data_IF_235951973993
#
_entry.id   IF_235951973993
#
_cell.length_a   1.000
_cell.length_b   1.000
_cell.length_c   1.000
_cell.angle_alpha   90.00
_cell.angle_beta   90.00
_cell.angle_gamma   90.00
#
_symmetry.space_group_name_H-M   'P 1'
#
loop_
_entity.id
_entity.type
_entity.pdbx_description
1 polymer ?
#
# COMPACT_ATOMS: atom_id res chain seq x y z
N UNK A 1 17.01 -26.98 18.51
CA UNK A 1 17.07 -27.41 17.05
C UNK A 1 15.32 -27.16 17.24
N UNK A 2 15.16 -26.08 16.57
CA UNK A 2 13.44 -26.03 16.49
C UNK A 2 13.51 -26.53 14.98
N UNK A 3 12.10 -27.31 15.03
CA UNK A 3 11.80 -27.64 13.94
C UNK A 3 11.04 -26.81 12.58
N UNK A 4 11.72 -26.51 11.46
CA UNK A 4 10.77 -25.47 10.43
C UNK A 4 9.58 -26.11 10.51
N UNK A 5 8.64 -25.37 10.72
CA UNK A 5 7.28 -25.47 10.46
C UNK A 5 6.81 -25.29 8.65
N UNK A 6 6.19 -26.50 8.00
CA UNK A 6 6.04 -25.92 6.42
C UNK A 6 5.43 -24.90 6.36
N UNK A 7 5.72 -23.68 5.78
CA UNK A 7 4.98 -22.51 5.61
C UNK A 7 3.49 -23.36 4.96
N UNK A 8 2.17 -23.08 5.69
CA UNK A 8 0.94 -23.05 5.17
C UNK A 8 1.05 -22.65 3.49
N UNK A 9 0.82 -23.25 2.31
CA UNK A 9 0.65 -22.51 0.82
C UNK A 9 -1.04 -22.91 1.17
N UNK A 10 -1.36 -21.87 1.04
CA UNK A 10 -2.95 -21.54 1.28
C UNK A 10 -3.23 -22.32 -0.21
N UNK A 11 -4.65 -23.18 -0.08
CA UNK A 11 -5.23 -23.33 -1.17
C UNK A 11 -5.59 -22.48 -2.25
N UNK A 12 -4.60 -22.78 -3.76
CA UNK A 12 -4.51 -21.94 -4.73
C UNK A 12 -3.51 -21.02 -5.22
N UNK A 13 -2.70 -21.28 -3.98
CA UNK A 13 -1.31 -20.26 -4.42
C UNK A 13 -0.50 -21.40 -4.62
N UNK A 14 -0.11 -20.32 -6.51
CA UNK A 14 0.71 -20.80 -7.60
C UNK A 14 1.64 -19.41 -7.24
N UNK A 15 3.32 -20.40 -6.88
CA UNK A 15 4.40 -19.25 -6.85
C UNK A 15 4.34 -18.60 -8.55
N UNK A 16 3.46 -18.63 -9.34
CA UNK A 16 3.64 -18.52 -10.43
C UNK A 16 2.05 -17.90 -10.81
N UNK A 17 2.42 -16.54 -11.53
CA UNK A 17 1.17 -16.21 -11.92
C UNK A 17 1.08 -16.19 -13.28
N UNK A 18 -0.09 -17.39 -13.93
CA UNK A 18 -0.80 -17.68 -14.80
C UNK A 18 -1.67 -17.62 -15.35
N UNK A 19 -1.87 -15.70 -15.80
CA UNK A 19 -3.03 -14.98 -16.36
C UNK A 19 -3.62 -15.97 -17.26
N UNK A 20 -3.18 -16.96 -18.13
CA UNK A 20 -3.72 -17.75 -19.12
C UNK A 20 -4.19 -18.55 -18.72
N UNK A 21 -4.44 -18.87 -17.72
CA UNK A 21 -5.36 -20.54 -17.14
C UNK A 21 -6.47 -19.98 -16.84
N UNK A 22 -7.20 -18.54 -17.11
CA UNK A 22 -8.02 -18.02 -16.76
C UNK A 22 -9.06 -17.84 -18.67
N UNK A 23 -8.27 -18.51 -19.71
CA UNK A 23 -8.79 -18.17 -20.75
C UNK A 23 -9.85 -19.54 -21.26
N UNK A 24 -9.82 -19.76 -22.49
CA UNK A 24 -10.93 -21.04 -23.13
C UNK A 24 -10.15 -22.59 -23.47
N UNK A 25 -8.54 -21.99 -23.43
CA UNK A 25 -7.73 -23.16 -23.66
C UNK A 25 -7.53 -23.46 -22.03
N UNK A 26 -7.66 -23.08 -21.17
CA UNK A 26 -7.54 -23.16 -19.44
C UNK A 26 -9.00 -24.42 -19.13
N UNK A 27 -9.89 -24.51 -19.83
CA UNK A 27 -11.22 -24.71 -19.56
C UNK A 27 -11.35 -26.55 -19.36
N UNK A 28 -11.72 -27.24 -18.16
CA UNK A 28 -11.55 -28.27 -18.31
C UNK A 28 -13.08 -28.88 -19.06
N UNK A 29 -12.10 -29.98 -20.07
CA UNK A 29 -12.87 -30.59 -20.76
C UNK A 29 -14.23 -31.97 -19.73
N UNK A 30 -15.54 -31.56 -19.92
CA UNK A 30 -16.85 -32.07 -19.36
C UNK A 30 -17.29 -33.26 -20.26
N UNK A 31 -16.83 -34.62 -20.28
CA UNK A 31 -17.34 -35.49 -20.63
C UNK A 31 -18.90 -36.14 -20.52
N UNK A 32 -19.06 -35.91 -19.51
CA UNK A 32 -20.53 -36.10 -18.66
C UNK A 32 -21.33 -35.04 -17.66
N UNK A 33 -22.39 -34.60 -18.08
CA UNK A 33 -23.04 -33.41 -17.29
C UNK A 33 -23.92 -33.61 -16.63
N UNK A 34 -23.69 -33.21 -15.23
CA UNK A 34 -24.11 -33.83 -14.30
C UNK A 34 -25.04 -32.61 -13.78
N UNK A 35 -26.51 -32.62 -13.53
CA UNK A 35 -27.45 -32.16 -12.90
C UNK A 35 -27.20 -30.78 -12.22
N UNK A 36 -27.70 -29.63 -12.45
CA UNK A 36 -27.31 -28.25 -11.95
C UNK A 36 -26.04 -27.61 -12.56
N UNK A 37 -25.08 -28.23 -13.90
CA UNK A 37 -24.15 -27.53 -14.48
C UNK A 37 -24.82 -26.80 -15.98
N UNK A 38 -24.40 -25.79 -15.75
CA UNK A 38 -24.45 -24.73 -17.41
C UNK A 38 -24.48 -25.03 -18.68
N UNK A 39 -25.58 -25.21 -19.28
CA UNK A 39 -25.39 -25.23 -21.38
C UNK A 39 -23.36 -24.45 -21.49
N UNK A 40 -23.03 -25.56 -22.07
CA UNK A 40 -21.38 -25.04 -22.86
C UNK A 40 -21.70 -23.33 -23.34
N UNK A 41 -22.53 -23.15 -23.80
CA UNK A 41 -22.46 -21.70 -24.33
C UNK A 41 -22.89 -20.69 -23.50
N UNK A 42 -23.32 -21.12 -22.08
CA UNK A 42 -23.55 -20.18 -20.97
C UNK A 42 -22.27 -20.18 -20.31
N UNK A 43 -21.08 -21.42 -20.07
CA UNK A 43 -19.61 -21.12 -19.62
C UNK A 43 -18.69 -20.39 -20.63
N UNK A 44 -18.87 -20.90 -22.25
CA UNK A 44 -18.01 -20.04 -23.33
C UNK A 44 -18.54 -18.73 -22.75
N UNK A 45 -19.57 -17.77 -22.82
CA UNK A 45 -20.08 -16.38 -22.51
C UNK A 45 -18.82 -16.19 -21.21
N UNK A 46 -18.48 -16.75 -20.55
CA UNK A 46 -17.73 -16.67 -19.29
C UNK A 46 -15.87 -15.88 -19.36
N UNK A 47 -16.12 -16.94 -20.56
CA UNK A 47 -14.23 -16.47 -20.73
C UNK A 47 -14.51 -16.00 -21.93
N UNK A 48 -15.32 -15.73 -23.20
CA UNK A 48 -15.55 -14.98 -24.22
C UNK A 48 -16.11 -13.49 -24.37
N UNK A 49 -16.96 -13.48 -23.11
CA UNK A 49 -17.85 -12.22 -23.02
C UNK A 49 -17.23 -11.25 -21.53
N UNK A 50 -16.02 -11.96 -21.24
CA UNK A 50 -15.57 -11.71 -20.06
C UNK A 50 -14.53 -10.55 -21.27
N UNK A 51 -14.56 -9.03 -20.99
CA UNK A 51 -13.22 -8.14 -21.90
C UNK A 51 -12.04 -8.73 -21.97
N UNK A 52 -12.15 -9.24 -22.99
CA UNK A 52 -10.32 -9.75 -23.29
C UNK A 52 -9.61 -9.26 -22.48
N UNK A 53 -8.68 -10.48 -21.84
CA UNK A 53 -7.31 -10.77 -21.41
C UNK A 53 -6.79 -9.20 -21.60
N UNK A 54 -7.03 -7.97 -20.39
CA UNK A 54 -6.18 -7.08 -20.45
C UNK A 54 -4.99 -6.96 -21.54
N UNK A 55 -5.18 -6.21 -22.47
CA UNK A 55 -4.01 -5.94 -23.22
C UNK A 55 -3.05 -5.84 -22.24
N UNK A 56 -2.34 -6.40 -22.03
CA UNK A 56 -1.08 -5.92 -20.81
C UNK A 56 -0.31 -4.64 -21.14
N UNK A 57 -0.80 -3.89 -22.44
CA UNK A 57 0.14 -2.31 -22.95
C UNK A 57 1.60 -2.32 -22.74
N UNK A 58 1.91 -3.84 -23.30
CA UNK A 58 3.55 -4.13 -23.19
C UNK A 58 4.23 -3.38 -24.17
N UNK A 59 3.57 -2.94 -24.96
CA UNK A 59 4.16 -1.40 -26.06
C UNK A 59 4.47 -0.51 -25.63
N UNK A 60 3.71 -0.07 -24.30
CA UNK A 60 3.76 1.29 -23.48
C UNK A 60 4.94 1.23 -22.56
N UNK A 61 5.50 2.34 -22.47
CA UNK A 61 6.90 2.44 -20.95
C UNK A 61 6.25 2.82 -19.73
N UNK A 62 7.26 2.32 -19.02
CA UNK A 62 7.18 2.91 -17.58
C UNK A 62 6.07 4.31 -16.96
N UNK A 63 6.06 4.63 -18.35
CA UNK A 63 5.49 6.40 -17.76
C UNK A 63 3.90 6.70 -19.25
N UNK A 64 3.65 5.46 -19.12
CA UNK A 64 2.07 5.63 -20.05
C UNK A 64 1.44 3.85 -19.88
N UNK A 65 2.21 3.08 -19.42
CA UNK A 65 1.33 1.74 -19.28
C UNK A 65 0.08 1.54 -18.40
N UNK A 66 0.48 1.93 -17.77
CA UNK A 66 -0.52 2.35 -16.09
C UNK A 66 -1.13 3.01 -16.28
N UNK A 67 -1.10 4.27 -17.25
CA UNK A 67 -2.03 4.97 -17.73
C UNK A 67 -3.46 4.40 -18.75
N UNK A 68 -2.44 3.73 -19.38
CA UNK A 68 -3.71 2.66 -20.76
C UNK A 68 -4.53 2.02 -19.76
N UNK A 69 -3.66 0.69 -19.03
CA UNK A 69 -4.44 0.19 -17.98
C UNK A 69 -5.72 0.53 -17.35
N UNK A 70 -5.33 2.00 -16.42
CA UNK A 70 -6.53 2.97 -15.96
C UNK A 70 -7.49 2.97 -16.94
N UNK A 71 -7.14 3.62 -18.10
CA UNK A 71 -7.76 4.31 -19.16
C UNK A 71 -9.07 3.33 -19.15
N UNK A 72 -8.73 1.86 -19.37
CA UNK A 72 -9.96 0.54 -19.75
C UNK A 72 -10.29 0.09 -18.40
N UNK A 73 -9.70 0.23 -17.29
CA UNK A 73 -9.99 0.10 -16.39
C UNK A 73 -9.99 1.15 -15.15
N UNK A 74 -11.09 1.65 -14.32
CA UNK A 74 -10.85 3.03 -13.89
C UNK A 74 -10.67 2.32 -12.55
N UNK A 75 -9.46 2.58 -11.94
CA UNK A 75 -9.05 2.82 -10.43
C UNK A 75 -8.59 1.68 -10.45
N UNK A 76 -7.65 0.84 -11.52
CA UNK A 76 -6.41 0.02 -11.86
C UNK A 76 -5.02 0.38 -10.77
N UNK A 77 -4.78 1.70 -11.19
CA UNK A 77 -3.65 2.20 -9.89
C UNK A 77 -3.82 2.34 -8.72
N UNK A 78 -5.30 1.95 -7.85
CA UNK A 78 -5.15 1.94 -6.27
C UNK A 78 -4.52 0.63 -6.09
N UNK A 79 -4.82 -0.64 -6.61
CA UNK A 79 -4.59 -1.90 -6.37
C UNK A 79 -3.02 -2.04 -5.93
N UNK A 80 -2.17 -1.22 -6.64
CA UNK A 80 -0.57 -1.07 -6.26
C UNK A 80 -0.39 -0.15 -5.16
N UNK A 81 -1.09 0.72 -4.78
CA UNK A 81 -1.31 1.40 -3.37
C UNK A 81 -1.67 0.31 -2.62
N UNK A 82 -2.62 -0.81 -2.40
CA UNK A 82 -3.54 -1.53 -1.59
C UNK A 82 -2.68 -2.89 -1.30
N UNK A 83 -1.69 -3.37 -2.35
CA UNK A 83 -1.12 -4.47 -2.64
C UNK A 83 -0.64 -5.02 -1.13
N UNK A 84 0.15 -3.84 -0.71
CA UNK A 84 0.58 -4.23 0.78
C UNK A 84 2.26 -4.82 0.75
N UNK A 85 2.79 -5.28 0.21
CA UNK A 85 3.74 -6.22 0.16
C UNK A 85 4.71 -5.41 -0.20
N UNK A 86 6.06 -5.23 0.28
CA UNK A 86 7.30 -4.26 -0.16
C UNK A 86 7.72 -5.17 -1.20
N UNK A 87 8.39 -4.52 -2.35
CA UNK A 87 8.92 -5.41 -3.22
C UNK A 87 10.30 -4.69 -3.32
N UNK A 88 11.41 -6.06 -3.58
CA UNK A 88 12.55 -6.07 -3.26
C UNK A 88 13.16 -4.90 -4.05
N UNK A 89 12.70 -4.23 -4.89
CA UNK A 89 13.47 -3.03 -5.60
C UNK A 89 13.33 -1.70 -4.45
N UNK A 90 12.07 -1.92 -3.77
CA UNK A 90 11.98 -0.38 -2.85
C UNK A 90 12.76 -0.76 -1.37
N UNK A 91 12.74 -1.91 -1.11
CA UNK A 91 14.26 -2.55 0.42
C UNK A 91 15.12 -2.06 -0.15
N UNK A 92 16.00 -2.46 -1.68
CA UNK A 92 17.18 -2.01 -2.05
C UNK A 92 17.42 0.02 -2.10
N UNK A 93 16.10 0.13 -2.75
CA UNK A 93 16.35 1.89 -2.62
C UNK A 93 15.69 2.51 -1.42
N UNK A 94 15.09 1.90 -0.24
CA UNK A 94 15.47 2.19 0.96
C UNK A 94 16.76 2.42 2.02
N UNK A 95 17.40 0.91 1.73
CA UNK A 95 18.37 0.64 2.29
C UNK A 95 19.65 0.88 1.35
N UNK A 96 19.67 1.87 0.50
CA UNK A 96 20.64 2.26 -0.35
C UNK A 96 21.94 3.04 0.40
N UNK A 97 23.37 2.83 0.40
CA UNK A 97 23.85 3.55 0.95
C UNK A 97 24.25 4.90 0.73
N UNK A 98 24.09 5.42 -0.61
CA UNK A 98 24.15 6.67 -1.03
C UNK A 98 23.25 7.62 0.10
N UNK A 99 21.71 6.65 0.02
CA UNK A 99 20.89 7.77 0.78
C UNK A 99 20.87 7.40 2.09
N UNK A 100 21.20 6.19 2.81
CA UNK A 100 21.70 6.68 4.09
C UNK A 100 22.79 7.32 4.46
N UNK A 101 23.38 7.85 3.84
CA UNK A 101 25.12 8.80 4.16
C UNK A 101 24.27 10.09 3.79
N UNK A 102 23.19 10.34 3.26
CA UNK A 102 22.19 11.81 3.58
C UNK A 102 21.55 11.55 4.42
N UNK A 103 20.98 10.69 4.83
CA UNK A 103 19.92 10.59 5.80
C UNK A 103 20.74 10.94 7.37
N UNK A 104 21.91 10.10 7.18
CA UNK A 104 22.51 9.82 9.04
C UNK A 104 23.29 11.23 8.98
N UNK A 105 23.43 12.00 7.95
CA UNK A 105 23.68 13.51 8.20
C UNK A 105 22.88 14.39 8.53
N UNK A 106 21.90 14.10 9.12
CA UNK A 106 20.04 14.52 9.20
C UNK A 106 19.88 14.43 11.03
N UNK A 107 19.76 13.05 10.98
CA UNK A 107 19.38 12.12 11.88
C UNK A 107 20.38 11.50 12.68
N UNK A 108 21.47 11.23 12.61
CA UNK A 108 22.61 10.74 13.17
C UNK A 108 23.17 9.32 12.81
N UNK A 109 24.30 8.54 13.16
CA UNK A 109 24.54 6.94 12.45
C UNK A 109 23.88 5.89 12.90
N UNK A 110 22.71 5.98 13.38
CA UNK A 110 22.44 5.24 14.37
C UNK A 110 20.21 5.43 13.45
N UNK A 111 19.90 4.97 12.59
CA UNK A 111 19.03 4.91 11.27
C UNK A 111 17.90 3.39 11.81
N UNK A 112 16.68 3.72 11.76
CA UNK A 112 15.53 2.91 11.18
C UNK A 112 14.90 3.32 10.49
N UNK A 113 14.16 2.30 9.36
CA UNK A 113 13.44 2.40 8.61
C UNK A 113 11.55 2.62 9.40
N UNK A 114 11.03 3.58 9.52
CA UNK A 114 9.51 3.58 9.62
C UNK A 114 8.72 2.98 9.16
N UNK A 115 7.86 1.61 9.67
CA UNK A 115 7.38 0.71 9.02
C UNK A 115 6.61 0.83 7.52
N UNK A 116 5.75 2.05 7.59
CA UNK A 116 4.86 2.69 6.43
C UNK A 116 5.85 3.35 5.36
N UNK A 117 5.70 2.96 4.30
CA UNK A 117 5.74 3.08 2.54
C UNK A 117 4.71 3.42 2.51
N UNK A 118 4.78 4.40 0.57
CA UNK A 118 3.46 4.19 0.18
C UNK A 118 4.24 4.67 -1.17
N UNK A 119 3.40 3.75 -1.93
CA UNK A 119 3.65 3.96 -3.62
C UNK A 119 2.36 4.73 -3.99
N UNK A 120 2.74 5.70 -4.39
CA UNK A 120 1.45 6.79 -5.37
C UNK A 120 1.42 6.42 -6.71
N UNK A 121 0.60 6.29 -7.16
CA UNK A 121 0.14 6.64 -8.96
C UNK A 121 -0.80 7.47 -9.61
N UNK A 122 -0.51 8.57 -9.46
CA UNK A 122 -1.64 10.00 -10.68
C UNK A 122 -1.19 9.36 -11.42
N UNK A 123 -2.40 8.91 -12.43
CA UNK A 123 -2.31 8.90 -13.57
C UNK A 123 -3.04 9.98 -14.51
N UNK A 124 -2.69 10.59 -15.60
CA UNK A 124 -3.61 12.31 -16.02
C UNK A 124 -4.70 12.39 -15.88
N UNK A 125 -5.44 13.50 -14.72
CA UNK A 125 -7.00 13.46 -14.39
C UNK A 125 -7.28 13.15 -13.80
N UNK A 126 -6.06 12.47 -12.53
CA UNK A 126 -6.66 11.31 -12.02
C UNK A 126 -7.02 12.09 -10.33
N UNK A 127 -8.15 12.29 -9.61
CA UNK A 127 -8.26 13.03 -8.56
C UNK A 127 -8.07 12.40 -7.19
N UNK A 128 -8.37 10.56 -7.35
CA UNK A 128 -7.97 9.40 -6.26
C UNK A 128 -7.56 9.99 -5.38
N UNK A 129 -6.14 10.25 -5.93
CA UNK A 129 -4.75 10.23 -5.00
C UNK A 129 -4.48 11.60 -4.61
N UNK A 130 -5.31 12.93 -4.83
CA UNK A 130 -5.28 14.36 -4.35
C UNK A 130 -5.32 13.98 -2.90
N UNK A 131 -4.59 14.01 -2.09
CA UNK A 131 -4.55 14.74 -0.44
C UNK A 131 -5.24 16.11 -0.16
N UNK A 132 -6.46 15.94 0.06
CA UNK A 132 -6.58 17.60 0.78
C UNK A 132 -5.72 17.82 2.15
N UNK A 133 -6.40 19.29 2.13
CA UNK A 133 -5.68 20.09 2.82
C UNK A 133 -5.77 19.87 4.48
N UNK A 134 -4.67 19.70 4.99
CA UNK A 134 -4.79 19.93 6.82
C UNK A 134 -3.46 21.10 7.26
N UNK A 135 -4.31 22.15 8.13
CA UNK A 135 -4.08 23.03 9.06
C UNK A 135 -3.44 24.20 8.42
N UNK A 136 -3.73 25.02 9.43
CA UNK A 136 -3.71 26.39 8.78
C UNK A 136 -2.44 27.36 8.23
N UNK A 137 -2.73 27.60 6.58
CA UNK A 137 -1.89 27.65 5.77
C UNK A 137 -2.60 28.88 4.56
N UNK A 138 -1.64 30.15 4.61
CA UNK A 138 -2.52 31.17 3.30
C UNK A 138 -2.12 30.21 2.13
N UNK A 139 -2.96 29.87 1.16
CA UNK A 139 -2.65 29.32 0.07
C UNK A 139 -1.55 30.54 -1.13
N UNK A 140 -2.03 31.44 -0.88
CA UNK A 140 -1.40 32.34 -1.35
C UNK A 140 0.01 32.86 -1.50
N UNK A 141 0.45 32.72 -0.22
CA UNK A 141 1.57 33.46 0.56
C UNK A 141 2.51 32.12 0.56
N UNK A 142 1.78 30.97 0.86
CA UNK A 142 3.09 30.34 1.46
C UNK A 142 3.67 28.23 0.94
N UNK A 143 2.46 28.63 -0.53
CA UNK A 143 2.83 27.86 -1.35
C UNK A 143 4.29 27.93 -1.97
N UNK A 144 5.14 27.02 -1.47
CA UNK A 144 6.60 26.46 -2.09
C UNK A 144 6.46 25.45 -2.87
N UNK A 145 6.35 25.34 -4.73
CA UNK A 145 6.70 24.49 -5.17
C UNK A 145 7.68 24.11 -5.75
N UNK A 146 8.05 22.40 -5.75
CA UNK A 146 9.43 21.87 -5.69
C UNK A 146 10.12 20.68 -6.88
N UNK A 147 10.02 21.40 -8.24
CA UNK A 147 10.31 20.41 -9.34
C UNK A 147 10.99 19.45 -9.00
N UNK A 148 10.59 18.23 -8.65
CA UNK A 148 11.68 16.89 -8.72
C UNK A 148 11.91 16.08 -9.56
N UNK A 149 13.00 16.08 -10.34
CA UNK A 149 13.18 15.59 -11.74
C UNK A 149 13.14 14.13 -11.49
N UNK A 150 13.12 13.08 -12.50
CA UNK A 150 13.48 11.78 -12.43
C UNK A 150 14.14 11.08 -11.57
N UNK A 151 14.33 10.50 -10.50
CA UNK A 151 15.19 9.70 -9.79
C UNK A 151 15.75 10.58 -8.97
N UNK A 152 15.07 11.88 -9.12
CA UNK A 152 15.34 13.14 -7.68
C UNK A 152 14.90 12.62 -6.41
N UNK A 153 14.75 13.27 -5.53
CA UNK A 153 14.16 12.92 -3.96
C UNK A 153 13.65 14.26 -2.94
N UNK A 154 13.05 14.05 -2.47
CA UNK A 154 12.93 15.52 -1.91
C UNK A 154 12.36 14.89 -0.22
N UNK A 155 13.26 15.19 0.79
CA UNK A 155 13.65 14.89 2.32
C UNK A 155 12.29 15.79 2.77
N UNK A 156 11.39 16.06 3.43
CA UNK A 156 10.66 16.75 4.48
C UNK A 156 10.85 16.02 5.90
N UNK A 157 10.78 16.81 6.85
CA UNK A 157 10.34 16.70 7.95
C UNK A 157 9.23 16.30 8.31
N UNK A 158 9.08 15.67 9.26
CA UNK A 158 7.18 15.22 9.68
C UNK A 158 6.23 16.47 10.03
N UNK A 159 6.75 17.73 10.40
CA UNK A 159 5.78 18.83 10.74
C UNK A 159 5.66 19.57 9.41
N UNK A 160 6.36 19.17 8.32
CA UNK A 160 6.44 20.58 7.46
C UNK A 160 4.93 20.01 6.57
N UNK A 161 4.02 20.76 6.65
CA UNK A 161 2.42 21.01 6.15
C UNK A 161 2.91 20.34 4.35
N UNK A 162 1.92 19.80 4.02
CA UNK A 162 2.52 18.72 2.63
C UNK A 162 1.54 18.85 1.93
N UNK A 163 1.03 19.05 0.55
CA UNK A 163 0.26 18.62 -0.26
C UNK A 163 0.69 18.07 -1.43
N UNK A 164 -0.34 17.18 -2.53
CA UNK A 164 -0.06 16.84 -3.58
C UNK A 164 -0.70 17.65 -4.74
N UNK A 165 -0.24 18.24 -5.87
CA UNK A 165 -1.34 18.55 -6.29
C UNK A 165 -1.99 17.45 -7.33
N UNK A 166 -3.06 18.08 -7.75
CA UNK A 166 -3.37 16.92 -8.98
C UNK A 166 -2.42 16.82 -10.58
N UNK A 167 -2.19 15.31 -11.39
CA UNK A 167 -1.59 15.17 -12.44
C UNK A 167 -2.28 16.20 -13.56
N UNK A 168 -1.76 16.82 -14.30
CA UNK A 168 -2.35 17.95 -15.15
C UNK A 168 -1.60 17.82 -16.56
N UNK A 169 -0.46 16.48 -16.31
CA UNK A 169 0.32 15.95 -17.37
C UNK A 169 -0.20 15.16 -17.98
N UNK A 170 0.45 14.35 -19.83
CA UNK A 170 -0.37 13.59 -20.10
C UNK A 170 0.74 12.37 -19.81
N UNK A 171 1.50 12.45 -18.75
CA UNK A 171 2.20 11.16 -18.61
C UNK A 171 1.58 10.94 -16.73
N UNK A 172 2.54 9.72 -16.76
CA UNK A 172 2.25 9.11 -15.02
C UNK A 172 3.20 9.70 -14.21
N UNK A 173 2.28 9.94 -12.82
CA UNK A 173 3.55 10.53 -11.59
C UNK A 173 3.88 9.39 -10.60
N UNK A 174 4.96 9.14 -10.73
CA UNK A 174 5.24 8.01 -9.81
C UNK A 174 5.91 8.41 -8.43
N UNK A 175 5.13 8.34 -7.17
CA UNK A 175 6.05 8.57 -6.30
C UNK A 175 6.24 7.71 -4.80
N UNK A 176 7.12 7.42 -4.76
CA UNK A 176 7.49 6.35 -3.67
C UNK A 176 7.74 6.86 -1.98
N UNK A 177 7.00 7.49 -1.21
CA UNK A 177 7.19 7.74 0.06
C UNK A 177 7.74 6.54 1.31
N UNK A 178 9.10 6.98 1.44
CA UNK A 178 10.08 6.54 2.39
C UNK A 178 10.27 7.24 3.76
N UNK A 179 10.60 6.67 4.85
CA UNK A 179 10.73 7.19 6.18
C UNK A 179 11.52 6.27 6.84
N UNK A 180 12.38 7.49 6.88
CA UNK A 180 13.81 7.05 8.79
C UNK A 180 13.92 8.01 9.88
N UNK A 181 13.98 7.65 10.80
CA UNK A 181 14.16 7.87 12.58
C UNK A 181 15.17 7.51 12.84
N UNK A 182 15.40 7.63 14.06
CA UNK A 182 16.08 7.56 15.43
C UNK A 182 15.41 6.44 16.04
N UNK A 183 16.22 4.96 16.14
CA UNK A 183 15.64 4.19 16.84
C UNK A 183 15.36 4.09 18.04
N UNK A 184 15.69 5.34 18.94
CA UNK A 184 15.09 5.50 20.00
C UNK A 184 14.14 5.81 20.58
N UNK A 185 13.71 6.59 19.31
CA UNK A 185 12.35 7.21 19.36
C UNK A 185 11.07 5.88 18.90
N UNK A 186 10.21 6.73 19.15
CA UNK A 186 8.86 5.07 19.10
C UNK A 186 8.80 5.23 17.88
N UNK A 187 8.01 4.33 17.08
CA UNK A 187 7.87 4.39 15.53
C UNK A 187 6.64 4.80 15.54
N UNK A 188 5.54 5.11 16.90
CA UNK A 188 4.27 6.05 16.21
C UNK A 188 3.27 4.94 15.77
N UNK A 189 3.69 3.61 15.51
CA UNK A 189 2.37 2.94 15.20
C UNK A 189 1.97 1.89 16.15
N UNK A 190 1.49 2.58 17.35
CA UNK A 190 0.56 1.72 17.99
C UNK A 190 0.90 0.15 18.48
N UNK A 191 1.98 0.11 19.35
CA UNK A 191 2.61 -1.52 18.74
C UNK A 191 2.00 -2.17 17.92
N UNK A 192 1.53 -1.68 16.44
CA UNK A 192 0.99 -2.89 15.51
C UNK A 192 2.11 -2.96 14.42
N UNK A 193 3.34 -2.11 14.39
CA UNK A 193 4.53 -3.02 13.85
C UNK A 193 5.60 -2.18 14.48
N UNK A 194 6.92 -2.00 14.89
CA UNK A 194 7.99 -1.63 15.23
C UNK A 194 8.77 -1.14 13.83
N UNK A 195 9.69 -0.20 13.98
CA UNK A 195 10.55 0.19 13.27
C UNK A 195 11.51 -0.74 12.79
N UNK A 196 12.35 -0.97 11.91
CA UNK A 196 12.99 -1.62 11.42
C UNK A 196 14.49 -1.01 11.12
N UNK A 197 15.52 -1.61 11.80
CA UNK A 197 16.60 -0.93 12.12
C UNK A 197 17.81 -1.10 10.89
N UNK A 198 17.90 0.00 10.47
CA UNK A 198 19.00 -0.22 9.22
C UNK A 198 20.72 -0.08 9.31
N UNK A 199 20.85 1.19 10.52
CA UNK A 199 22.55 1.49 10.43
C UNK A 199 22.54 1.46 12.16
N UNK A 200 23.63 1.42 13.00
CA UNK A 200 24.12 1.17 13.91
C UNK A 200 25.51 1.25 14.49
N UNK A 201 25.57 2.93 15.32
CA UNK A 201 26.83 2.97 15.17
C UNK A 201 27.43 1.91 16.24
N UNK A 202 26.73 1.08 16.93
CA UNK A 202 27.02 0.00 17.77
C UNK A 202 28.24 -0.68 16.83
N UNK A 203 27.67 -1.44 15.79
CA UNK A 203 27.62 -2.68 14.47
C UNK A 203 28.05 -1.99 13.08
N UNK A 204 29.36 -1.56 13.05
CA UNK A 204 29.57 -1.05 11.63
C UNK A 204 28.95 -2.43 10.08
N UNK A 205 29.05 -3.43 10.76
CA UNK A 205 28.95 -4.58 9.92
C UNK A 205 27.68 -5.05 10.38
N UNK A 206 26.59 -4.68 10.87
CA UNK A 206 25.32 -4.74 11.10
C UNK A 206 24.66 -5.20 9.63
N UNK A 207 23.79 -6.02 9.87
CA UNK A 207 23.06 -6.46 8.93
C UNK A 207 21.46 -6.89 9.10
N UNK A 208 21.11 -5.82 8.27
CA UNK A 208 19.54 -5.63 8.37
C UNK A 208 18.21 -6.80 8.48
N UNK A 209 17.77 -7.36 9.59
CA UNK A 209 16.73 -7.92 9.62
C UNK A 209 15.42 -8.24 9.31
N UNK A 210 15.16 -8.26 7.81
CA UNK A 210 14.14 -8.23 7.35
C UNK A 210 13.08 -9.26 7.55
N UNK A 211 13.34 -10.33 8.54
CA UNK A 211 12.43 -11.12 8.61
C UNK A 211 10.90 -10.72 9.53
N UNK A 212 11.36 -9.66 10.63
CA UNK A 212 10.14 -8.85 11.26
C UNK A 212 9.06 -7.80 10.28
N UNK A 213 9.76 -7.75 8.98
CA UNK A 213 9.11 -7.12 7.57
C UNK A 213 8.42 -8.27 6.82
N UNK A 214 8.89 -9.54 7.12
CA UNK A 214 8.33 -10.20 5.88
C UNK A 214 7.25 -11.16 6.86
N UNK A 215 7.34 -11.68 7.84
CA UNK A 215 6.69 -12.46 8.93
C UNK A 215 5.31 -12.26 8.93
N UNK A 216 5.29 -10.81 9.31
CA UNK A 216 4.29 -10.32 9.86
C UNK A 216 3.20 -9.84 8.80
N UNK A 217 2.08 -10.52 8.80
CA UNK A 217 0.82 -10.48 7.98
C UNK A 217 0.57 -9.11 9.11
N UNK A 218 0.88 -7.94 8.25
CA UNK A 218 -0.02 -6.76 8.86
C UNK A 218 -1.18 -6.96 8.86
N UNK A 219 -2.00 -7.74 7.97
CA UNK A 219 -3.49 -8.06 8.37
C UNK A 219 -3.96 -9.34 9.02
N UNK A 220 -3.15 -9.69 10.04
CA UNK A 220 -3.72 -10.28 10.88
C UNK A 220 -3.76 -9.95 12.06
N UNK A 221 -2.74 -9.08 12.47
CA UNK A 221 -2.47 -7.71 13.44
C UNK A 221 -3.69 -6.81 13.19
N UNK A 222 -3.55 -6.15 12.21
CA UNK A 222 -4.77 -5.06 11.62
C UNK A 222 -5.71 -5.46 11.83
N UNK A 223 -6.52 -7.01 11.76
CA UNK A 223 -8.06 -7.28 11.85
C UNK A 223 -7.99 -7.25 13.07
N UNK A 224 -7.14 -7.79 13.95
CA UNK A 224 -7.38 -8.11 15.43
C UNK A 224 -7.61 -6.30 16.10
N UNK A 225 -7.09 -5.21 15.70
CA UNK A 225 -7.88 -4.08 16.03
C UNK A 225 -8.48 -3.33 15.46
N UNK A 226 -8.92 -3.82 13.57
CA UNK A 226 -9.98 -3.28 13.51
C UNK A 226 -11.45 -4.24 13.84
N UNK A 227 -11.15 -5.16 14.72
CA UNK A 227 -12.69 -6.04 14.56
C UNK A 227 -13.43 -5.32 15.40
N UNK A 228 -13.38 -4.56 16.02
CA UNK A 228 -14.78 -3.05 16.27
C UNK A 228 -14.87 -2.15 15.25
N UNK A 229 -14.17 -2.12 14.18
CA UNK A 229 -14.43 -1.07 13.61
C UNK A 229 -15.57 -1.98 11.75
N UNK A 230 -16.52 -2.15 11.80
CA UNK A 230 -17.03 -2.31 10.55
C UNK A 230 -16.34 -2.29 9.18
N UNK A 231 -14.61 -2.05 9.25
CA UNK A 231 -13.48 -1.29 8.59
C UNK A 231 -13.29 -3.15 8.63
N UNK A 232 -13.07 -3.93 7.99
CA UNK A 232 -12.58 -4.89 7.43
C UNK A 232 -11.76 -5.10 6.65
N UNK A 233 -10.57 -5.16 6.76
CA UNK A 233 -9.16 -5.12 5.29
C UNK A 233 -9.48 -6.09 4.85
N UNK A 234 -10.86 -7.43 4.91
CA UNK A 234 -10.85 -8.37 3.57
C UNK A 234 -12.72 -8.55 4.45
N UNK A 235 -13.09 -8.02 4.50
CA UNK A 235 -14.35 -8.47 4.14
C UNK A 235 -14.34 -8.99 2.67
N UNK A 236 -14.95 -10.40 2.22
CA UNK A 236 -14.73 -10.13 0.73
C UNK A 236 -15.36 -8.70 0.18
N UNK A 237 -14.64 -7.91 -0.46
CA UNK A 237 -14.75 -6.91 -0.97
C UNK A 237 -15.63 -7.31 -2.60
N UNK A 238 -16.92 -7.09 -2.12
CA UNK A 238 -18.09 -7.99 -2.92
C UNK A 238 -18.04 -7.06 -4.15
N UNK A 239 -17.57 -5.58 -4.28
CA UNK A 239 -17.90 -4.85 -4.66
C UNK A 239 -16.50 -3.75 -5.18
N UNK A 240 -14.87 -4.47 -4.87
CA UNK A 240 -13.95 -3.53 -4.89
C UNK A 240 -13.85 -1.97 -4.69
N UNK A 241 -13.98 -2.03 -3.05
CA UNK A 241 -14.43 -0.74 -2.92
C UNK A 241 -12.76 0.57 -2.98
N UNK A 242 -12.42 1.10 -3.48
CA UNK A 242 -11.21 1.88 -3.78
C UNK A 242 -11.18 3.06 -2.53
N UNK A 243 -12.18 2.62 -1.63
CA UNK A 243 -11.72 4.00 -0.67
C UNK A 243 -10.75 2.97 0.48
N UNK A 244 -10.10 4.36 1.51
CA UNK A 244 -8.96 3.70 2.49
C UNK A 244 -9.55 4.06 3.89
N UNK A 245 -9.42 3.67 4.46
CA UNK A 245 -9.70 3.38 6.06
C UNK A 245 -9.19 3.42 6.74
N UNK A 246 -8.82 3.40 7.80
CA UNK A 246 -8.46 3.40 9.35
C UNK A 246 -8.22 3.45 10.50
N UNK A 247 -7.08 2.98 12.07
CA UNK A 247 -7.35 3.78 12.95
C UNK A 247 -6.80 4.90 13.38
N UNK A 248 -5.82 5.41 12.33
CA UNK A 248 -5.47 6.74 12.59
C UNK A 248 -6.42 8.07 11.92
N UNK A 249 -7.62 7.74 11.28
CA UNK A 249 -8.29 8.44 11.52
C UNK A 249 -9.27 9.04 12.38
N UNK A 250 -9.35 8.07 13.47
CA UNK A 250 -9.67 8.65 14.49
C UNK A 250 -9.01 9.15 15.36
N UNK A 251 -7.66 9.48 15.20
CA UNK A 251 -6.91 10.14 15.70
C UNK A 251 -7.23 11.51 16.68
N UNK A 252 -8.30 12.16 15.82
CA UNK A 252 -9.06 13.02 15.58
C UNK A 252 -10.62 13.27 15.59
N UNK A 253 -11.40 14.00 16.32
CA UNK A 253 -12.83 13.82 16.46
C UNK A 253 -13.39 14.15 14.95
N UNK A 254 -13.37 13.01 14.55
CA UNK A 254 -14.09 13.39 12.82
C UNK A 254 -16.04 14.29 13.02
N UNK A 255 -15.64 15.19 12.63
CA UNK A 255 -16.86 16.40 12.56
C UNK A 255 -17.37 16.55 11.17
N UNK A 256 -16.84 15.99 10.57
CA UNK A 256 -17.48 16.10 9.06
C UNK A 256 -16.90 14.70 8.36
N UNK A 257 -17.87 14.33 7.78
CA UNK A 257 -17.65 12.77 6.73
C UNK A 257 -17.20 13.31 5.56
N UNK A 258 -16.22 12.66 4.80
CA UNK A 258 -16.01 12.18 3.39
C UNK A 258 -15.98 10.72 2.76
N UNK A 259 -16.43 10.39 1.87
CA UNK A 259 -16.33 9.11 0.99
C UNK A 259 -15.43 7.70 1.81
N UNK A 260 -14.59 8.50 1.83
CA UNK A 260 -13.10 6.96 2.95
C UNK A 260 -13.74 7.15 4.40
N UNK A 261 -14.00 8.03 5.11
CA UNK A 261 -15.06 8.19 6.40
C UNK A 261 -16.83 7.79 6.70
N UNK A 262 -17.26 8.29 5.85
CA UNK A 262 -18.19 7.69 5.65
C UNK A 262 -18.87 6.65 6.19
N UNK A 263 -17.82 5.70 6.29
CA UNK A 263 -18.58 3.79 6.79
C UNK A 263 -17.63 3.94 8.98
N UNK A 264 -16.84 5.28 9.02
CA UNK A 264 -16.81 5.11 10.62
C UNK A 264 -18.08 5.72 11.56
N UNK A 265 -19.31 5.28 11.21
CA UNK A 265 -20.12 5.74 11.94
C UNK A 265 -20.50 4.54 13.38
N UNK A 266 -19.54 4.68 14.18
CA UNK A 266 -19.97 3.99 14.94
C UNK A 266 -19.21 4.67 16.65
N UNK A 267 -20.70 4.69 17.71
CA UNK A 267 -20.71 6.13 18.71
C UNK A 267 -19.15 5.21 19.81
N UNK A 268 -18.52 4.15 19.43
CA UNK A 268 -17.31 3.45 20.55
C UNK A 268 -16.59 4.38 19.99
N UNK A 269 -15.99 5.18 21.06
CA UNK A 269 -14.76 5.64 21.57
C UNK A 269 -13.86 5.22 21.48
N UNK A 270 -12.56 4.08 20.55
CA UNK A 270 -11.59 3.86 21.14
C UNK A 270 -11.05 4.28 22.11
N UNK A 271 -10.64 3.52 22.90
CA UNK A 271 -10.53 4.04 24.17
C UNK A 271 -8.82 4.07 24.50
N UNK A 272 -8.32 5.21 23.62
CA UNK A 272 -6.80 5.26 23.38
C UNK A 272 -6.12 5.68 24.83
N UNK A 273 -6.94 5.77 26.15
CA UNK A 273 -6.20 6.56 27.31
C UNK A 273 -6.17 5.17 28.40
N UNK A 274 -6.67 3.95 28.22
CA UNK A 274 -5.78 3.12 29.09
C UNK A 274 -4.14 3.33 29.45
N UNK A 275 -3.90 3.87 30.25
CA UNK A 275 -2.55 4.01 30.53
C UNK A 275 -1.89 2.70 31.18
N UNK A 276 -1.52 2.31 30.66
CA UNK A 276 -0.49 0.81 31.16
C UNK A 276 0.12 1.39 32.41
N UNK A 277 -0.61 1.76 33.65
CA UNK A 277 0.05 1.55 35.00
C UNK A 277 0.62 -0.05 34.92
N UNK A 278 1.93 -0.12 34.84
CA UNK A 278 2.07 -1.51 35.34
C UNK A 278 3.47 -1.01 36.16
N UNK A 279 2.61 -0.88 37.61
CA UNK A 279 3.71 -1.39 38.99
C UNK A 279 4.83 -2.15 38.88
#
# INVERSE_FOLDING_TARGET
MAANKPKEVQPGYTGECNPEIFNLSARPEIKEKKPGQLPDETIRKFFEDLPGFPDLYKEYGFFERLSKIEEEFPGANIILHKYGVLPQAFKNLWTNDRLLNVVEQLIGPDIAGHPVWNLRTKTPQNEATTVPWHQDIDLEKDIITCPVPYGGMLLLNNMIPHRSLPNLSKQIRWSLDLRWQKPEKPAGFYGIREHLLFRTSRDPGYKIDWSSFEGDNRWDIQKEYVNDLDVLPNAEDKDFDTTIQGPWMKKWDLVNHNTHTAKMDDDVKSTWHAQQVKA
#
